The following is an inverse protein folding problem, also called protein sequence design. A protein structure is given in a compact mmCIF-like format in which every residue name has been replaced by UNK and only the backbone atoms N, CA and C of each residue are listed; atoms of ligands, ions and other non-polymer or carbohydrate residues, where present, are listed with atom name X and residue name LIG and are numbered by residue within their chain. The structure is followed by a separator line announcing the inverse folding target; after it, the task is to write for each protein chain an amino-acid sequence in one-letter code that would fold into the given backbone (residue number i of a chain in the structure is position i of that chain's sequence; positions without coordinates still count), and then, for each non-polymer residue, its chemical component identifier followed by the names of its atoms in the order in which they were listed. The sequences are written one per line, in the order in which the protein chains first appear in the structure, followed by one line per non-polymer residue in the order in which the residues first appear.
data_IF_468770151535
#
_entry.id   IF_468770151535
#
_cell.length_a   1.000
_cell.length_b   1.000
_cell.length_c   1.000
_cell.angle_alpha   90.00
_cell.angle_beta   90.00
_cell.angle_gamma   90.00
#
_symmetry.space_group_name_H-M   'P 1'
#
loop_
_entity.id
_entity.type
_entity.pdbx_description
1 polymer ?
#
# COMPACT_ATOMS: atom_id res chain seq x y z
N UNK A 1 -13.34 3.47 20.24
CA UNK A 1 -12.42 3.10 18.84
C UNK A 1 -12.21 4.52 17.51
N UNK A 2 -10.82 5.37 16.98
CA UNK A 2 -10.54 6.01 16.48
C UNK A 2 -10.42 5.17 15.12
N UNK A 3 -10.27 5.27 13.70
CA UNK A 3 -10.06 4.65 12.63
C UNK A 3 -9.84 5.52 11.93
N UNK A 4 -8.21 5.58 11.31
CA UNK A 4 -7.60 6.65 10.32
C UNK A 4 -7.42 6.01 9.06
N UNK A 5 -6.70 6.22 7.89
CA UNK A 5 -6.08 6.22 6.82
C UNK A 5 -5.14 6.78 6.65
N UNK A 6 -3.82 6.24 6.65
CA UNK A 6 -2.65 7.01 6.62
C UNK A 6 -2.10 6.72 4.62
N UNK A 7 -1.55 7.71 4.16
CA UNK A 7 -0.74 6.89 3.01
C UNK A 7 0.88 6.56 3.60
N UNK A 8 1.09 5.97 2.60
CA UNK A 8 3.29 5.85 3.06
C UNK A 8 3.12 7.48 3.60
N UNK A 9 4.43 7.45 4.43
CA UNK A 9 5.07 8.15 4.90
C UNK A 9 4.31 9.13 5.84
N UNK A 10 2.90 9.33 5.80
CA UNK A 10 1.92 9.90 6.85
C UNK A 10 2.00 9.38 8.20
N UNK A 11 1.99 10.21 9.13
CA UNK A 11 2.16 9.99 10.24
C UNK A 11 0.56 10.36 10.84
N UNK A 12 0.61 9.73 12.19
CA UNK A 12 -0.29 10.15 13.22
C UNK A 12 0.46 10.97 14.63
N UNK A 13 -0.20 11.50 15.58
CA UNK A 13 0.60 11.69 17.10
C UNK A 13 -0.53 11.31 17.68
N UNK A 14 -0.38 10.67 18.79
CA UNK A 14 -0.86 10.52 19.92
C UNK A 14 -0.71 11.30 20.80
N UNK A 15 -1.40 11.94 22.00
CA UNK A 15 -0.83 12.51 23.05
C UNK A 15 0.22 13.70 22.70
N UNK A 16 0.47 14.58 21.26
CA UNK A 16 1.70 14.88 21.11
C UNK A 16 2.92 14.50 21.03
N UNK A 17 3.19 13.28 21.79
CA UNK A 17 4.43 12.86 22.23
C UNK A 17 4.72 11.95 21.79
N UNK A 18 3.79 10.69 20.94
CA UNK A 18 3.85 9.63 20.41
C UNK A 18 3.68 9.94 19.06
N UNK A 19 4.68 9.45 18.08
CA UNK A 19 4.46 9.82 17.03
C UNK A 19 4.31 8.25 16.35
N UNK A 20 3.23 8.15 15.44
CA UNK A 20 3.28 6.69 14.86
C UNK A 20 3.55 6.80 13.14
N UNK A 21 4.32 6.21 12.45
CA UNK A 21 4.96 6.71 11.06
C UNK A 21 4.14 5.17 10.07
N UNK A 22 3.65 5.11 9.39
CA UNK A 22 3.42 4.20 8.04
C UNK A 22 4.71 4.11 7.60
N UNK A 23 5.55 3.57 8.09
CA UNK A 23 6.49 3.38 6.81
C UNK A 23 6.94 2.37 5.32
N UNK A 24 5.96 1.44 4.98
CA UNK A 24 5.90 1.02 4.62
C UNK A 24 4.46 -0.13 5.01
N UNK A 25 4.08 -0.81 3.41
CA UNK A 25 3.36 -1.99 3.65
C UNK A 25 4.00 -3.34 2.73
N UNK A 26 3.49 -4.19 3.14
CA UNK A 26 4.30 -5.41 2.18
C UNK A 26 3.11 -6.71 2.73
N UNK A 27 1.96 -6.75 1.61
CA UNK A 27 1.22 -7.82 1.81
C UNK A 27 0.05 -7.52 2.52
N UNK A 28 -0.37 -8.60 3.36
CA UNK A 28 -0.23 -8.24 4.51
C UNK A 28 -0.34 -7.36 6.23
N UNK A 29 0.57 -7.25 5.97
CA UNK A 29 1.82 -6.51 7.20
C UNK A 29 1.66 -5.01 6.74
N UNK A 30 1.72 -4.27 7.76
CA UNK A 30 1.70 -2.91 8.08
C UNK A 30 3.14 -2.48 8.00
N UNK A 31 4.15 -1.56 8.70
CA UNK A 31 5.37 -1.77 9.33
C UNK A 31 5.06 -0.30 9.29
N UNK A 32 5.36 -0.05 11.09
CA UNK A 32 4.95 0.81 11.71
C UNK A 32 6.21 1.44 12.06
N UNK A 33 6.69 2.90 12.23
CA UNK A 33 7.77 3.37 13.52
C UNK A 33 6.98 3.93 14.20
N UNK A 34 7.42 3.96 15.62
CA UNK A 34 6.78 4.24 16.77
C UNK A 34 7.96 5.57 17.43
N UNK A 35 8.21 6.36 17.61
CA UNK A 35 8.92 7.45 18.93
C UNK A 35 8.15 7.73 19.47
N UNK A 36 8.50 7.36 20.91
CA UNK A 36 7.49 7.57 22.14
C UNK A 36 8.79 7.77 23.38
N UNK A 37 8.48 8.93 24.05
CA UNK A 37 9.04 8.70 25.55
C UNK A 37 9.34 6.76 26.09
N UNK A 38 10.67 6.75 27.00
CA UNK A 38 11.03 5.35 27.00
C UNK A 38 10.05 5.01 28.32
N UNK A 39 9.50 6.13 29.25
CA UNK A 39 8.57 5.67 29.88
C UNK A 39 7.62 5.04 29.28
N UNK A 40 7.01 5.03 28.21
CA UNK A 40 5.71 5.02 27.48
C UNK A 40 6.21 3.39 26.62
N UNK A 41 5.89 1.96 27.49
CA UNK A 41 5.83 0.62 26.57
C UNK A 41 5.74 0.61 25.56
N UNK A 42 6.18 0.22 25.06
CA UNK A 42 5.78 -0.22 23.12
C UNK A 42 6.11 -1.74 22.75
N UNK A 43 5.14 -2.71 23.20
CA UNK A 43 5.12 -4.58 22.96
C UNK A 43 3.96 -4.70 22.24
N UNK A 44 4.54 -5.57 21.57
CA UNK A 44 3.78 -6.25 21.05
C UNK A 44 2.12 -6.94 21.40
N UNK A 45 1.47 -7.05 21.01
CA UNK A 45 0.26 -7.37 21.76
C UNK A 45 0.32 -8.99 22.17
N UNK A 46 1.33 -10.10 20.73
CA UNK A 46 1.24 -11.36 21.54
C UNK A 46 2.29 -11.66 22.77
N UNK A 47 3.08 -10.69 22.70
CA UNK A 47 4.04 -10.62 23.81
C UNK A 47 3.17 -10.47 25.26
N UNK A 48 2.57 -9.23 25.10
CA UNK A 48 1.82 -8.52 25.97
C UNK A 48 0.88 -9.95 26.73
N UNK A 49 0.10 -9.89 26.19
CA UNK A 49 -0.95 -11.67 26.05
C UNK A 49 -0.11 -12.70 26.58
N UNK A 50 1.02 -13.03 26.36
CA UNK A 50 2.38 -14.08 26.85
C UNK A 50 2.43 -14.06 27.84
N UNK A 51 2.66 -12.66 28.80
CA UNK A 51 3.23 -12.33 29.68
C UNK A 51 1.67 -11.98 31.29
N UNK A 52 0.50 -12.74 30.26
CA UNK A 52 -0.42 -12.45 30.98
C UNK A 52 -1.19 -11.89 31.10
N UNK A 53 -0.98 -10.69 30.55
CA UNK A 53 -2.41 -9.16 30.22
C UNK A 53 -3.33 -9.68 29.39
N UNK A 54 -4.12 -9.19 29.87
CA UNK A 54 -5.54 -9.21 29.36
C UNK A 54 -5.46 -8.84 27.50
N UNK A 55 -6.06 -9.19 26.79
CA UNK A 55 -6.31 -8.71 25.20
C UNK A 55 -7.09 -7.60 25.34
N UNK A 56 -6.92 -6.51 25.20
CA UNK A 56 -7.79 -5.31 25.27
C UNK A 56 -9.32 -5.60 24.87
N UNK A 57 -9.83 -5.48 25.12
CA UNK A 57 -11.80 -5.57 24.36
C UNK A 57 -12.10 -5.01 23.75
N UNK A 58 -11.20 -3.51 23.33
CA UNK A 58 -11.90 -2.88 22.26
C UNK A 58 -10.86 -3.12 20.70
N UNK A 59 -10.31 -4.48 21.23
CA UNK A 59 -9.94 -4.70 19.71
C UNK A 59 -10.76 -5.54 19.03
N UNK A 60 -11.38 -5.71 17.92
CA UNK A 60 -12.35 -6.28 17.19
C UNK A 60 -11.71 -7.84 17.21
N UNK A 61 -12.51 -9.02 17.47
CA UNK A 61 -12.23 -9.91 17.39
C UNK A 61 -11.57 -10.59 15.91
N UNK A 62 -10.30 -11.52 16.19
CA UNK A 62 -10.67 -12.00 14.68
C UNK A 62 -11.65 -12.56 14.14
N UNK A 63 -11.91 -12.39 12.90
CA UNK A 63 -13.38 -12.90 12.49
C UNK A 63 -12.74 -14.60 12.50
N UNK A 64 -13.52 -15.34 12.73
CA UNK A 64 -13.14 -16.98 12.63
C UNK A 64 -12.55 -16.99 11.52
N UNK A 65 -11.90 -18.23 11.77
CA UNK A 65 -10.88 -18.01 10.47
C UNK A 65 -11.63 -19.08 9.50
N UNK A 66 -12.24 -17.83 8.67
CA UNK A 66 -13.27 -17.99 7.75
C UNK A 66 -12.85 -19.00 6.45
N UNK A 67 -12.31 -20.51 6.85
CA UNK A 67 -11.73 -21.55 5.87
C UNK A 67 -11.58 -21.00 4.56
N UNK A 68 -9.71 -20.97 4.24
CA UNK A 68 -9.40 -20.92 3.32
C UNK A 68 -10.03 -20.30 1.81
N UNK A 69 -11.21 -19.54 2.00
CA UNK A 69 -11.48 -18.89 0.56
C UNK A 69 -10.47 -18.06 0.52
N UNK A 70 -10.02 -17.70 -1.16
CA UNK A 70 -8.41 -16.65 -1.55
C UNK A 70 -9.51 -15.48 -1.04
N UNK A 71 -9.37 -15.02 -0.18
CA UNK A 71 -9.78 -13.76 0.46
C UNK A 71 -8.70 -12.60 -0.51
N UNK A 72 -9.53 -11.88 -1.45
CA UNK A 72 -9.37 -10.87 -1.30
C UNK A 72 -7.60 -10.43 -1.35
N UNK A 73 -6.89 -10.82 -2.53
CA UNK A 73 -5.42 -10.70 -2.36
C UNK A 73 -5.55 -9.00 -2.58
N UNK A 74 -5.38 -7.92 -1.61
CA UNK A 74 -4.93 -6.42 -2.11
C UNK A 74 -3.70 -6.50 -2.80
N UNK A 75 -3.67 -6.50 -4.30
CA UNK A 75 -2.29 -6.92 -5.05
C UNK A 75 -1.71 -5.44 -4.93
N UNK A 76 -1.25 -5.19 -4.15
CA UNK A 76 0.03 -4.07 -3.61
C UNK A 76 0.48 -3.61 -5.11
N UNK A 77 0.96 -3.13 -6.27
CA UNK A 77 1.47 -2.63 -7.15
C UNK A 77 3.42 -2.67 -6.30
N UNK A 78 4.10 -3.64 -6.57
CA UNK A 78 5.61 -3.90 -6.06
C UNK A 78 6.52 -3.72 -7.35
N UNK A 79 7.47 -2.79 -6.76
CA UNK A 79 9.23 -2.70 -7.77
C UNK A 79 8.85 -3.79 -8.56
N UNK A 80 9.09 -5.16 -8.35
CA UNK A 80 9.08 -6.23 -8.69
C UNK A 80 8.16 -6.57 -9.77
N UNK A 81 6.84 -6.30 -9.50
CA UNK A 81 5.97 -6.11 -10.59
C UNK A 81 6.23 -5.14 -11.98
N UNK A 82 6.59 -3.84 -11.84
CA UNK A 82 7.03 -3.07 -12.29
C UNK A 82 7.91 -3.22 -13.32
N UNK A 83 8.95 -3.82 -12.40
CA UNK A 83 10.19 -4.50 -13.45
C UNK A 83 9.95 -5.24 -14.12
N UNK A 84 8.82 -6.31 -13.50
CA UNK A 84 8.41 -7.34 -14.76
C UNK A 84 7.52 -7.26 -16.18
N UNK A 85 7.03 -6.14 -15.48
CA UNK A 85 6.46 -5.08 -16.86
C UNK A 85 7.41 -4.64 -17.78
N UNK A 86 7.78 -3.87 -17.19
CA UNK A 86 9.04 -3.46 -18.54
C UNK A 86 9.65 -4.44 -19.49
N UNK A 87 10.32 -5.44 -18.35
CA UNK A 87 10.62 -6.84 -19.18
C UNK A 87 9.68 -7.65 -20.41
N UNK A 88 8.47 -7.14 -19.47
CA UNK A 88 7.44 -7.89 -20.72
C UNK A 88 6.94 -7.04 -21.81
N UNK A 89 7.30 -5.79 -22.20
CA UNK A 89 7.14 -4.85 -22.90
C UNK A 89 8.43 -4.53 -24.05
N UNK A 90 9.43 -5.00 -23.22
CA UNK A 90 10.80 -5.40 -24.06
C UNK A 90 10.48 -6.78 -24.86
N UNK A 91 10.44 -7.78 -24.36
CA UNK A 91 9.84 -8.77 -24.53
C UNK A 91 8.86 -8.41 -26.17
N UNK A 92 7.74 -7.55 -25.78
CA UNK A 92 6.89 -7.66 -26.98
C UNK A 92 7.43 -6.65 -28.30
N UNK A 93 8.27 -6.00 -28.01
CA UNK A 93 8.92 -4.74 -28.75
C UNK A 93 10.15 -5.93 -30.08
N UNK A 94 10.65 -6.95 -29.30
CA UNK A 94 11.36 -7.73 -30.08
C UNK A 94 10.12 -8.64 -30.59
N UNK A 95 8.94 -9.10 -29.95
CA UNK A 95 8.27 -10.05 -30.65
C UNK A 95 8.11 -9.43 -32.37
N UNK A 96 7.34 -8.27 -32.28
CA UNK A 96 7.13 -7.18 -33.17
C UNK A 96 8.24 -6.78 -34.49
N UNK A 97 9.68 -6.49 -33.39
CA UNK A 97 10.88 -6.91 -34.71
C UNK A 97 11.20 -8.07 -35.43
N UNK A 98 10.79 -9.04 -34.92
CA UNK A 98 10.62 -10.59 -35.18
C UNK A 98 9.63 -10.99 -36.36
N UNK A 99 8.81 -10.09 -36.54
CA UNK A 99 7.48 -10.43 -37.50
C UNK A 99 6.08 -11.35 -36.50
N UNK A 100 5.69 -11.48 -35.08
CA UNK A 100 5.00 -12.49 -34.27
C UNK A 100 4.34 -11.02 -33.99
N UNK A 101 4.03 -10.25 -34.80
CA UNK A 101 3.03 -9.50 -34.56
C UNK A 101 1.88 -9.29 -33.97
N UNK A 102 1.12 -10.90 -34.30
CA UNK A 102 0.10 -11.09 -33.77
C UNK A 102 -0.28 -11.34 -32.45
N UNK A 103 0.67 -12.18 -31.74
CA UNK A 103 1.26 -12.92 -30.35
C UNK A 103 1.30 -11.58 -29.78
N UNK A 104 2.21 -10.74 -30.24
CA UNK A 104 2.29 -9.41 -29.63
C UNK A 104 1.44 -8.78 -29.37
N UNK A 105 0.04 -8.24 -30.37
CA UNK A 105 -0.45 -7.50 -29.60
C UNK A 105 -1.75 -8.35 -28.76
N UNK A 106 -2.11 -9.65 -28.98
CA UNK A 106 -2.67 -10.54 -27.87
C UNK A 106 -2.27 -10.06 -26.46
N UNK A 107 -0.95 -10.52 -26.62
CA UNK A 107 -0.08 -10.45 -25.18
C UNK A 107 -0.19 -9.27 -24.51
N UNK A 108 0.03 -8.18 -25.49
CA UNK A 108 -0.19 -6.68 -25.10
C UNK A 108 -1.85 -6.27 -24.45
N UNK A 109 -2.79 -6.92 -25.00
CA UNK A 109 -3.96 -6.94 -24.63
C UNK A 109 -4.23 -7.18 -23.01
N UNK A 110 -3.58 -8.78 -22.85
CA UNK A 110 -3.73 -9.21 -21.98
C UNK A 110 -3.18 -8.67 -20.68
N UNK A 111 -1.77 -7.95 -20.88
CA UNK A 111 -1.08 -7.02 -20.12
C UNK A 111 -1.49 -5.77 -19.64
N UNK A 112 -2.34 -5.34 -20.98
CA UNK A 112 -3.26 -3.95 -20.18
C UNK A 112 -4.87 -4.27 -19.19
N UNK A 113 -5.01 -5.21 -19.14
CA UNK A 113 -5.98 -6.02 -18.33
C UNK A 113 -4.73 -6.28 -16.84
N UNK A 114 -3.95 -6.42 -16.73
CA UNK A 114 -3.65 -6.82 -15.50
C UNK A 114 -2.79 -5.90 -14.95
N UNK A 115 -2.05 -4.75 -15.40
CA UNK A 115 -1.54 -3.83 -15.65
C UNK A 115 -2.44 -2.39 -14.83
N UNK A 116 -2.46 -2.32 -13.51
CA UNK A 116 -3.47 -0.82 -13.56
C UNK A 116 -2.70 0.35 -14.57
N UNK A 117 -3.74 0.15 -15.26
CA UNK A 117 -3.49 1.57 -16.35
C UNK A 117 -3.42 3.06 -15.32
N UNK A 118 -1.79 3.69 -15.43
CA UNK A 118 -1.48 4.60 -15.06
C UNK A 118 -2.17 5.45 -14.51
N UNK A 119 -3.40 5.30 -13.37
CA UNK A 119 -4.64 5.75 -12.91
C UNK A 119 -3.98 5.99 -11.65
N UNK A 120 -3.01 5.75 -10.68
CA UNK A 120 -2.56 6.09 -9.55
C UNK A 120 -1.54 7.41 -9.66
N UNK A 121 -1.03 7.65 -11.09
CA UNK A 121 0.12 8.71 -11.11
C UNK A 121 -0.84 10.06 -11.59
N UNK A 122 -2.13 9.76 -12.78
CA UNK A 122 -3.09 11.14 -13.05
C UNK A 122 -3.58 11.21 -12.14
N UNK A 123 -4.45 10.62 -11.15
CA UNK A 123 -5.02 11.17 -9.90
C UNK A 123 -4.27 11.85 -9.28
N UNK A 124 -2.93 11.55 -9.05
CA UNK A 124 -2.05 12.16 -7.66
C UNK A 124 -1.61 13.71 -8.46
N UNK A 125 -1.70 13.60 -9.53
CA UNK A 125 -0.89 14.62 -10.48
C UNK A 125 -2.62 15.82 -10.59
N UNK A 126 -3.85 15.07 -11.12
CA UNK A 126 -4.99 16.10 -11.04
C UNK A 126 -5.24 16.68 -9.58
N UNK A 127 -4.99 15.93 -8.43
CA UNK A 127 -5.41 16.24 -7.04
C UNK A 127 -4.29 17.34 -6.79
N UNK A 128 -2.81 17.26 -7.22
CA UNK A 128 -1.52 18.09 -6.75
C UNK A 128 -2.57 19.58 -7.86
N UNK A 129 -3.08 19.37 -9.03
CA UNK A 129 -3.24 20.40 -9.47
C UNK A 129 -4.23 21.41 -9.37
N UNK A 130 -5.49 20.67 -8.51
CA UNK A 130 -6.53 21.24 -7.91
C UNK A 130 -6.13 21.76 -6.83
N UNK A 131 -5.17 21.19 -5.70
CA UNK A 131 -4.56 21.99 -4.54
C UNK A 131 -3.54 23.13 -4.86
N UNK A 132 -2.85 23.12 -5.99
CA UNK A 132 -2.17 24.75 -6.33
C UNK A 132 -3.09 25.78 -6.65
N UNK A 133 -4.39 25.68 -7.49
CA UNK A 133 -4.85 26.48 -7.75
C UNK A 133 -5.78 27.05 -6.50
N UNK A 134 -6.01 26.78 -5.30
CA UNK A 134 -6.66 27.06 -4.25
C UNK A 134 -5.16 27.90 -3.41
N UNK A 135 -4.43 28.52 -3.30
CA UNK A 135 -3.14 28.83 -2.69
C UNK A 135 -3.71 30.58 -3.01
N UNK A 136 -4.53 31.39 -2.59
CA UNK A 136 -4.32 32.70 -2.49
C UNK A 136 -2.55 33.42 -3.18
N UNK A 137 -2.74 34.46 -3.98
CA UNK A 137 -1.94 35.23 -4.49
C UNK A 137 -1.83 36.01 -2.53
N UNK A 138 -1.07 36.21 -1.99
CA UNK A 138 -0.47 37.26 -1.10
C UNK A 138 -0.18 37.77 -1.61
N UNK A 139 0.00 39.35 -1.81
CA UNK A 139 0.26 40.44 -2.28
C UNK A 139 1.06 41.02 -0.60
#
# INVERSE_FOLDING_TARGET
MLQLSLRLDEYLTINQNIVVQLARITGSRAYLRVEADRSVPIVRGKLLEKAGASRPECLASLPPARARRRKDALYYWSAEKEQAVRKMEEILERMDKNGQREDAEELRTQLNHLVPTVWEENLFDKVKALLQDKAPEKS
#
